data_IF_808338532658
#
_entry.id   IF_808338532658
#
_cell.length_a   1.000
_cell.length_b   1.000
_cell.length_c   1.000
_cell.angle_alpha   90.00
_cell.angle_beta   90.00
_cell.angle_gamma   90.00
#
_symmetry.space_group_name_H-M   'P 1'
#
loop_
_entity.id
_entity.type
_entity.pdbx_description
1 polymer ?
#
# COMPACT_ATOMS: atom_id res chain seq x y z
N UNK A 1 12.42 1.92 -16.68
CA UNK A 1 11.25 1.38 -16.73
C UNK A 1 10.22 0.69 -17.73
N UNK A 2 10.07 1.66 -18.91
CA UNK A 2 9.32 0.78 -20.16
C UNK A 2 10.22 0.22 -20.46
N UNK A 3 11.42 0.09 -21.27
CA UNK A 3 11.66 -0.67 -21.59
C UNK A 3 12.78 -1.60 -20.88
N UNK A 4 12.67 -1.53 -19.57
CA UNK A 4 12.87 -3.35 -18.21
C UNK A 4 12.03 -3.96 -18.63
N UNK A 5 10.43 -3.15 -18.45
CA UNK A 5 9.23 -4.58 -18.57
C UNK A 5 9.36 -4.52 -20.16
N UNK A 6 9.58 -4.82 -21.05
CA UNK A 6 9.53 -4.97 -22.05
C UNK A 6 10.69 -6.10 -23.15
N UNK A 7 11.87 -5.57 -21.89
CA UNK A 7 13.22 -6.68 -21.99
C UNK A 7 12.58 -8.06 -21.33
N UNK A 8 11.59 -7.84 -20.02
CA UNK A 8 11.01 -9.07 -19.45
C UNK A 8 9.74 -9.29 -19.11
N UNK A 9 9.33 -9.44 -20.91
CA UNK A 9 8.65 -9.99 -21.58
C UNK A 9 6.71 -9.18 -21.26
N UNK A 10 6.82 -7.92 -20.66
CA UNK A 10 5.68 -7.60 -20.32
C UNK A 10 5.36 -6.67 -21.34
N UNK A 11 3.92 -6.45 -22.15
CA UNK A 11 3.73 -5.12 -22.69
C UNK A 11 3.18 -3.92 -22.06
N UNK A 12 3.00 -2.88 -22.22
CA UNK A 12 2.93 -1.80 -21.26
C UNK A 12 1.71 -1.06 -22.53
N UNK A 13 0.94 -1.19 -22.15
CA UNK A 13 -0.27 -0.67 -23.14
C UNK A 13 -0.68 0.80 -23.06
N UNK A 14 0.00 1.56 -21.73
CA UNK A 14 -0.13 3.27 -21.96
C UNK A 14 0.75 3.02 -20.62
N UNK A 15 1.16 4.82 -20.20
CA UNK A 15 1.90 5.91 -19.35
C UNK A 15 0.75 6.83 -18.90
N UNK A 16 0.91 6.74 -17.13
CA UNK A 16 0.49 8.48 -17.33
C UNK A 16 1.74 8.75 -15.93
N UNK A 17 1.58 10.47 -16.01
CA UNK A 17 2.40 10.95 -15.48
C UNK A 17 1.12 11.72 -14.66
N UNK A 18 1.56 11.52 -13.15
CA UNK A 18 0.40 12.43 -12.16
C UNK A 18 1.18 12.85 -10.68
N UNK A 19 1.20 14.26 -10.94
CA UNK A 19 2.04 15.11 -10.59
C UNK A 19 1.57 14.91 -8.73
N UNK A 20 0.64 14.53 -8.04
CA UNK A 20 0.19 14.72 -6.81
C UNK A 20 -0.49 12.98 -7.02
N UNK A 21 0.07 12.63 -6.98
CA UNK A 21 -0.91 10.79 -6.91
C UNK A 21 -1.31 10.87 -5.40
N UNK A 22 -0.73 11.36 -4.42
CA UNK A 22 -2.09 11.64 -3.08
C UNK A 22 -3.33 12.33 -3.00
N UNK A 23 -3.59 12.79 -4.72
CA UNK A 23 -5.08 13.30 -4.42
C UNK A 23 -6.25 12.17 -5.41
N UNK A 24 -6.49 11.53 -5.16
CA UNK A 24 -7.31 10.79 -5.50
C UNK A 24 -8.68 11.64 -6.39
N UNK A 25 -8.98 12.72 -6.61
CA UNK A 25 -9.51 13.02 -7.21
C UNK A 25 -8.88 13.30 -9.21
N UNK A 26 -7.48 14.02 -8.40
CA UNK A 26 -6.09 13.98 -9.49
C UNK A 26 -6.22 12.97 -10.29
N UNK A 27 -5.65 11.74 -9.45
CA UNK A 27 -5.55 10.50 -10.12
C UNK A 27 -6.29 9.48 -10.72
N UNK A 28 -7.75 10.09 -10.40
CA UNK A 28 -8.99 9.22 -11.23
C UNK A 28 -9.34 10.30 -12.66
N UNK A 29 -9.48 11.23 -12.45
CA UNK A 29 -9.20 12.47 -13.61
C UNK A 29 -8.35 12.28 -14.82
N UNK A 30 -7.31 11.80 -14.60
CA UNK A 30 -5.77 11.89 -15.31
C UNK A 30 -5.78 10.36 -15.66
N UNK A 31 -6.12 9.09 -14.95
CA UNK A 31 -6.55 7.62 -15.33
C UNK A 31 -7.57 7.81 -16.41
N UNK A 32 -8.55 8.63 -16.27
CA UNK A 32 -10.08 8.55 -16.80
C UNK A 32 -9.19 8.97 -18.48
N UNK A 33 -8.56 9.79 -18.64
CA UNK A 33 -8.16 10.07 -20.11
C UNK A 33 -7.25 8.70 -20.75
N UNK A 34 -6.61 7.81 -19.87
CA UNK A 34 -6.30 6.72 -20.77
C UNK A 34 -6.89 5.29 -20.21
N UNK A 35 -8.19 5.43 -20.21
CA UNK A 35 -8.94 4.48 -19.85
C UNK A 35 -9.09 3.44 -21.12
N UNK A 36 -8.78 3.28 -22.44
CA UNK A 36 -9.04 2.57 -22.46
C UNK A 36 -7.53 1.83 -22.73
N UNK A 37 -6.44 1.97 -22.86
CA UNK A 37 -5.75 1.96 -22.00
C UNK A 37 -5.19 0.88 -21.33
N UNK A 38 -6.34 1.61 -19.72
CA UNK A 38 -6.43 1.30 -18.59
C UNK A 38 -7.07 -0.35 -18.59
N UNK A 39 -7.69 -0.18 -19.56
CA UNK A 39 -8.95 -1.54 -20.11
C UNK A 39 -8.07 -2.66 -19.99
N UNK A 40 -7.27 -2.44 -20.87
CA UNK A 40 -6.79 -3.47 -21.86
C UNK A 40 -4.89 -3.85 -20.45
N UNK A 41 -5.28 -3.17 -19.84
CA UNK A 41 -4.24 -4.00 -18.91
C UNK A 41 -4.33 -4.63 -17.94
N UNK A 42 -3.66 -5.55 -17.33
CA UNK A 42 -3.73 -6.50 -16.47
C UNK A 42 -3.80 -6.00 -14.88
N UNK A 43 -2.80 -5.15 -15.02
CA UNK A 43 -2.39 -4.56 -13.58
C UNK A 43 -1.34 -3.02 -13.89
N UNK A 44 -1.19 -2.30 -12.91
CA UNK A 44 -0.43 -0.83 -12.92
C UNK A 44 0.62 -0.77 -12.18
N UNK A 45 1.96 -0.66 -12.59
CA UNK A 45 2.86 -0.59 -11.90
C UNK A 45 3.03 1.08 -11.23
N UNK A 46 2.87 1.25 -9.72
CA UNK A 46 2.86 2.58 -9.80
C UNK A 46 4.29 3.31 -8.82
N UNK A 47 4.98 3.85 -9.83
CA UNK A 47 6.37 4.15 -9.60
C UNK A 47 6.28 5.68 -8.35
N UNK A 48 6.05 5.41 -6.73
CA UNK A 48 5.83 5.91 -5.97
C UNK A 48 5.96 6.28 -4.68
N UNK A 49 5.68 6.70 -3.89
CA UNK A 49 5.70 6.01 -2.19
C UNK A 49 4.40 5.00 -1.78
N UNK A 50 4.58 4.43 -0.90
CA UNK A 50 3.23 3.98 -0.55
C UNK A 50 2.11 4.79 0.00
N UNK A 51 2.35 5.90 -0.07
CA UNK A 51 0.65 6.64 0.15
C UNK A 51 0.25 6.70 -1.37
N UNK A 52 1.06 6.95 -2.37
CA UNK A 52 0.56 7.26 -4.06
C UNK A 52 -0.20 5.87 -4.10
N UNK A 53 0.62 4.70 -3.82
CA UNK A 53 0.31 3.25 -4.40
C UNK A 53 -1.19 3.24 -3.82
N UNK A 54 -1.56 3.48 -2.43
CA UNK A 54 -2.57 3.28 -1.66
C UNK A 54 -3.84 4.45 -2.48
N UNK A 55 -4.09 5.38 -2.94
CA UNK A 55 -4.24 6.36 -3.66
C UNK A 55 -4.80 5.69 -4.91
N UNK A 56 -3.96 5.42 -5.68
CA UNK A 56 -3.57 4.52 -7.10
C UNK A 56 -5.12 3.43 -6.85
N UNK A 57 -4.39 2.66 -5.85
CA UNK A 57 -5.41 1.21 -5.61
C UNK A 57 -6.82 1.48 -5.46
N UNK A 58 -7.41 3.12 -4.74
CA UNK A 58 -8.67 2.92 -4.79
C UNK A 58 -9.27 3.17 -5.46
N UNK A 59 -8.59 4.39 -6.84
CA UNK A 59 -9.54 4.50 -7.61
C UNK A 59 -9.78 3.72 -8.92
N UNK A 60 -8.83 2.82 -8.95
CA UNK A 60 -8.91 1.33 -9.99
C UNK A 60 -9.26 -0.01 -9.52
N UNK A 61 -9.67 -0.41 -10.23
CA UNK A 61 -10.64 -2.07 -9.99
C UNK A 61 -9.57 -3.10 -10.40
N UNK A 62 -8.33 -2.51 -10.35
CA UNK A 62 -7.13 -3.46 -10.67
C UNK A 62 -6.07 -3.49 -9.26
N UNK A 63 -5.17 -4.49 -9.56
CA UNK A 63 -3.78 -5.22 -8.53
C UNK A 63 -2.86 -3.19 -8.87
N UNK A 64 -2.46 -3.23 -8.34
CA UNK A 64 -1.37 -1.83 -8.22
C UNK A 64 -0.34 -2.35 -7.85
N UNK A 65 0.96 -2.30 -8.24
CA UNK A 65 2.16 -3.56 -8.17
C UNK A 65 3.03 -1.79 -7.45
N UNK A 66 3.33 -1.77 -6.47
CA UNK A 66 4.91 -0.80 -6.10
C UNK A 66 6.15 -1.19 -6.55
N UNK A 67 6.32 -0.04 -7.42
CA UNK A 67 7.56 0.05 -8.06
C UNK A 67 9.10 0.09 -7.36
N UNK A 68 8.77 0.73 -6.00
CA UNK A 68 9.86 1.52 -5.08
C UNK A 68 9.30 1.10 -3.56
N UNK A 69 10.38 0.67 -2.80
CA UNK A 69 10.08 1.00 -1.42
C UNK A 69 10.82 2.17 -0.60
N UNK A 70 9.51 2.74 0.33
CA UNK A 70 9.68 4.23 1.00
C UNK A 70 10.52 3.91 2.03
N UNK A 71 11.97 4.48 1.57
CA UNK A 71 12.53 4.47 2.66
C UNK A 71 12.82 6.06 3.49
N UNK A 72 12.49 7.22 2.91
CA UNK A 72 12.27 8.63 3.37
C UNK A 72 10.85 9.33 2.21
N UNK A 73 9.77 9.97 3.01
CA UNK A 73 8.95 10.62 2.26
C UNK A 73 9.37 12.12 1.93
N UNK A 74 10.48 12.23 2.46
CA UNK A 74 11.55 13.75 1.88
C UNK A 74 10.55 14.89 1.98
N UNK A 75 9.34 15.26 2.75
CA UNK A 75 8.46 16.52 3.28
C UNK A 75 7.34 15.90 3.84
N UNK A 76 5.95 16.64 3.65
CA UNK A 76 5.23 15.79 4.72
C UNK A 76 4.11 15.05 3.61
N UNK A 77 3.80 14.46 4.71
CA UNK A 77 2.57 13.76 4.55
C UNK A 77 1.28 13.89 4.83
N UNK A 78 0.46 13.96 3.69
CA UNK A 78 -1.04 14.31 3.78
C UNK A 78 -1.21 15.91 3.76
N UNK A 79 -0.59 16.44 2.73
CA UNK A 79 -0.96 17.95 2.42
C UNK A 79 -2.48 17.65 1.62
N UNK A 80 -2.71 16.39 1.32
CA UNK A 80 -4.03 16.21 1.13
C UNK A 80 -4.81 15.28 2.02
N UNK A 81 -6.25 16.11 2.31
CA UNK A 81 -7.21 15.35 3.74
C UNK A 81 -7.27 13.92 3.16
N UNK A 82 -6.36 12.64 3.44
CA UNK A 82 -6.67 11.42 2.56
C UNK A 82 -6.62 10.26 4.25
N UNK A 83 -7.17 9.26 3.92
CA UNK A 83 -6.46 8.15 5.32
C UNK A 83 -5.28 7.55 4.75
N UNK A 84 -5.09 7.94 3.63
CA UNK A 84 -3.73 6.63 3.12
C UNK A 84 -2.36 7.28 3.94
N UNK A 85 -2.03 6.36 4.55
CA UNK A 85 -0.68 6.61 5.71
C UNK A 85 0.38 5.59 4.71
N UNK A 86 1.89 5.84 5.02
CA UNK A 86 3.03 5.17 5.13
C UNK A 86 4.43 5.59 6.16
N UNK A 87 4.60 4.37 6.89
CA UNK A 87 5.70 4.65 7.59
C UNK A 87 6.95 4.60 7.41
N UNK A 88 7.00 4.44 6.24
CA UNK A 88 8.46 4.40 5.16
C UNK A 88 9.22 3.61 5.85
N UNK A 89 8.78 2.16 6.16
CA UNK A 89 9.38 1.53 6.53
C UNK A 89 10.38 0.19 5.45
N UNK A 90 10.87 1.23 4.31
CA UNK A 90 11.96 0.30 3.28
C UNK A 90 11.26 -1.09 2.70
N UNK A 91 10.50 -1.65 3.51
CA UNK A 91 9.92 -2.92 2.58
C UNK A 91 8.20 -3.18 2.23
N UNK A 92 7.45 -2.43 0.99
CA UNK A 92 6.83 -2.28 1.13
C UNK A 92 5.35 -3.62 0.55
N UNK A 93 4.68 -3.87 1.34
CA UNK A 93 3.65 -4.77 1.17
C UNK A 93 2.12 -5.06 0.50
N UNK A 94 2.47 -3.74 0.02
CA UNK A 94 0.96 -2.95 -0.61
C UNK A 94 0.47 -3.87 -2.01
N UNK A 95 1.73 -4.83 -2.69
CA UNK A 95 1.45 -5.81 -3.89
C UNK A 95 0.63 -6.72 -2.99
N UNK A 96 0.82 -7.49 -2.05
CA UNK A 96 -0.47 -9.07 -1.33
C UNK A 96 -1.62 -8.01 -0.88
N UNK A 97 -1.47 -6.84 -0.45
CA UNK A 97 -2.80 -6.54 0.54
C UNK A 97 -3.43 -5.79 -0.61
N UNK A 98 -3.05 -6.29 -2.16
CA UNK A 98 -4.43 -4.80 -2.37
C UNK A 98 -4.20 -3.44 -2.29
N UNK A 99 -3.14 -2.99 -2.16
CA UNK A 99 -3.30 -1.40 -2.11
C UNK A 99 -3.98 -1.09 -0.68
N UNK A 100 -4.04 -1.81 0.57
CA UNK A 100 -4.02 -1.44 1.81
C UNK A 100 -2.85 -1.58 2.96
N UNK A 101 -2.47 -0.75 3.27
CA UNK A 101 -1.06 -0.87 4.44
C UNK A 101 -1.90 -1.34 5.80
N UNK A 102 -1.18 -3.08 5.99
CA UNK A 102 -1.37 -3.45 7.03
C UNK A 102 -0.91 -2.91 8.22
N UNK A 103 0.37 -2.25 7.98
CA UNK A 103 1.53 -1.72 9.33
C UNK A 103 0.40 -0.64 9.57
N UNK A 104 0.08 0.68 8.67
CA UNK A 104 -0.97 1.88 9.22
C UNK A 104 -1.79 1.60 9.55
N UNK A 105 -2.96 0.81 8.51
CA UNK A 105 -4.46 0.99 9.10
C UNK A 105 -4.85 -0.19 10.01
N UNK A 106 -4.15 -1.00 10.48
CA UNK A 106 -3.98 -2.11 11.77
C UNK A 106 -3.84 -1.19 12.52
N UNK A 107 -4.43 -0.81 13.77
CA UNK A 107 -3.97 -0.74 15.49
C UNK A 107 -3.18 -1.61 15.79
N UNK A 108 -2.66 -2.46 15.59
CA UNK A 108 -1.53 -2.97 16.15
C UNK A 108 -0.34 -3.61 15.16
N UNK A 109 -0.55 -2.92 13.96
CA UNK A 109 0.46 -3.23 12.65
C UNK A 109 0.77 -4.58 12.41
N UNK A 110 -0.07 -5.49 12.48
CA UNK A 110 -0.11 -6.96 12.21
C UNK A 110 0.68 -6.79 10.75
N UNK A 111 1.57 -7.72 10.14
CA UNK A 111 1.95 -8.49 8.81
C UNK A 111 0.91 -9.32 8.43
N UNK A 112 0.84 -10.41 9.38
CA UNK A 112 0.56 -11.47 8.86
C UNK A 112 -0.78 -11.96 9.46
N UNK A 113 -1.63 -11.34 8.91
CA UNK A 113 -3.56 -11.73 9.17
C UNK A 113 -4.14 -11.03 10.46
N UNK A 114 -4.93 -10.88 10.51
CA UNK A 114 -5.90 -10.78 11.54
C UNK A 114 -5.69 -11.48 13.04
N UNK A 115 -5.82 -10.11 13.98
CA UNK A 115 -5.46 -10.60 15.39
C UNK A 115 -6.42 -11.46 16.15
N UNK A 116 -7.58 -12.03 15.50
CA UNK A 116 -8.84 -12.80 15.45
C UNK A 116 -9.81 -12.24 16.46
N UNK A 117 -9.58 -10.75 16.87
CA UNK A 117 -10.63 -9.58 17.84
C UNK A 117 -11.43 -9.38 16.96
N UNK A 118 -11.13 -9.04 16.00
CA UNK A 118 -12.01 -8.39 14.90
C UNK A 118 -13.26 -9.32 14.95
N UNK A 119 -14.94 -7.79 15.32
CA UNK A 119 -16.00 -8.90 15.46
C UNK A 119 -16.68 -7.80 13.75
N UNK A 120 -17.81 -8.33 12.95
CA UNK A 120 -18.57 -7.75 12.14
C UNK A 120 -17.65 -6.94 11.06
N UNK A 121 -16.51 -7.14 11.14
CA UNK A 121 -15.40 -6.15 10.36
C UNK A 121 -14.82 -4.97 10.93
N UNK A 122 -15.36 -4.83 12.45
CA UNK A 122 -14.24 -3.52 13.25
C UNK A 122 -13.46 -4.69 13.84
N UNK A 123 -12.37 -3.29 14.70
CA UNK A 123 -11.24 -3.74 15.04
C UNK A 123 -11.58 -4.03 16.62
N UNK A 124 -11.26 -5.16 17.79
CA UNK A 124 -11.28 -4.88 18.76
C UNK A 124 -11.06 -3.94 19.65
N UNK A 125 -10.19 -2.63 19.13
CA UNK A 125 -10.07 -2.04 19.95
C UNK A 125 -10.95 -0.03 20.42
N UNK A 126 -11.74 -0.48 19.24
CA UNK A 126 -12.87 0.69 18.49
C UNK A 126 -14.16 0.16 17.79
N UNK A 127 -15.23 0.09 18.19
CA UNK A 127 -16.55 -0.75 17.49
C UNK A 127 -16.51 0.54 16.44
N UNK A 128 -16.51 1.68 16.38
CA UNK A 128 -16.30 2.59 15.10
C UNK A 128 -15.22 2.50 14.01
N UNK A 129 -14.26 1.80 14.50
CA UNK A 129 -12.94 1.47 13.69
C UNK A 129 -12.91 0.26 12.74
N UNK A 130 -12.58 0.46 11.43
CA UNK A 130 -12.64 -0.62 10.24
C UNK A 130 -11.32 -1.64 10.60
N UNK A 131 -11.60 -2.82 10.95
CA UNK A 131 -10.28 -3.65 10.93
C UNK A 131 -9.58 -3.52 9.43
N UNK A 132 -8.42 -3.55 9.36
CA UNK A 132 -7.29 -3.27 8.18
C UNK A 132 -7.66 -4.76 7.48
N UNK A 133 -7.74 -5.55 8.41
CA UNK A 133 -7.40 -7.35 7.81
C UNK A 133 -8.80 -7.22 7.22
N UNK A 134 -9.63 -6.96 7.46
CA UNK A 134 -11.39 -7.02 7.04
C UNK A 134 -11.09 -6.43 5.73
N UNK A 135 -10.49 -4.68 5.95
CA UNK A 135 -10.45 -4.31 4.75
C UNK A 135 -9.46 -5.61 3.13
N UNK A 136 -8.64 -5.65 3.88
CA UNK A 136 -7.48 -6.23 3.03
C UNK A 136 -8.34 -7.42 2.30
N UNK A 137 -8.45 -8.89 3.41
CA UNK A 137 -9.65 -9.35 2.51
C UNK A 137 -10.92 -9.17 1.38
N UNK A 138 -11.78 -8.24 1.83
CA UNK A 138 -12.45 -7.57 0.65
C UNK A 138 -11.80 -7.22 -0.24
N UNK A 139 -10.76 -6.09 -0.27
CA UNK A 139 -10.19 -5.68 -1.52
C UNK A 139 -9.91 -7.05 -1.85
N UNK A 140 -9.23 -8.01 -1.45
CA UNK A 140 -8.34 -8.85 -2.32
C UNK A 140 -9.35 -9.94 -2.77
N UNK A 141 -10.87 -10.08 -2.52
CA UNK A 141 -12.01 -10.75 -3.26
C UNK A 141 -12.21 -9.92 -4.19
N UNK A 142 -12.31 -8.86 -4.48
CA UNK A 142 -12.68 -8.10 -5.28
C UNK A 142 -11.68 -8.33 -6.31
N UNK A 143 -10.61 -8.35 -6.64
CA UNK A 143 -9.60 -8.58 -7.25
C UNK A 143 -9.04 -9.90 -7.43
N UNK A 144 -9.90 -10.92 -6.97
CA UNK A 144 -9.59 -12.35 -7.35
C UNK A 144 -8.26 -12.89 -7.35
N UNK A 145 -7.56 -12.46 -5.66
CA UNK A 145 -6.47 -12.61 -5.38
C UNK A 145 -6.36 -13.32 -4.14
N UNK A 146 -7.26 -13.93 -3.15
CA UNK A 146 -7.68 -14.47 -2.13
C UNK A 146 -5.80 -15.27 -1.90
N UNK A 147 -5.85 -15.78 -2.63
CA UNK A 147 -4.62 -16.92 -2.46
C UNK A 147 -3.61 -16.07 -2.18
N UNK A 148 -3.16 -14.27 -2.06
CA UNK A 148 -2.48 -13.70 -1.40
C UNK A 148 -2.47 -13.74 -0.33
N UNK A 149 -3.33 -14.15 0.50
CA UNK A 149 -3.78 -14.00 2.24
C UNK A 149 -3.10 -15.95 2.78
N UNK A 150 -2.66 -17.01 2.01
CA UNK A 150 -2.04 -17.73 2.48
C UNK A 150 -0.48 -17.38 2.40
N UNK A 151 0.38 -16.15 1.98
CA UNK A 151 1.34 -15.84 1.65
C UNK A 151 1.92 -15.74 3.21
N UNK A 152 3.30 -16.51 3.75
CA UNK A 152 3.92 -15.86 5.17
C UNK A 152 5.13 -14.57 4.57
N UNK A 153 4.67 -13.50 5.22
CA UNK A 153 5.64 -12.83 5.27
C UNK A 153 6.82 -12.83 6.20
N UNK A 154 7.58 -12.66 6.13
CA UNK A 154 9.29 -12.63 6.85
C UNK A 154 9.33 -11.53 7.49
N UNK A 155 9.89 -11.61 8.78
CA UNK A 155 9.74 -10.68 9.71
C UNK A 155 10.64 -9.37 8.84
N UNK A 156 9.83 -8.25 9.09
CA UNK A 156 10.61 -6.66 8.41
C UNK A 156 11.77 -6.69 9.02
N UNK A 157 13.22 -6.21 8.58
CA UNK A 157 14.00 -5.18 8.19
C UNK A 157 13.83 -3.93 8.36
N UNK A 158 13.60 -3.33 9.97
CA UNK A 158 12.93 -2.11 10.63
C UNK A 158 14.41 -1.33 10.92
N UNK A 159 15.73 -1.41 10.25
CA UNK A 159 16.33 -1.10 9.78
C UNK A 159 16.84 0.44 8.68
N UNK A 160 16.29 0.01 8.00
CA UNK A 160 15.65 1.15 7.08
C UNK A 160 14.55 1.77 6.86
N UNK A 161 13.90 1.70 8.27
CA UNK A 161 12.70 2.33 8.63
C UNK A 161 12.96 3.89 8.95
N UNK A 162 12.04 5.17 8.52
CA UNK A 162 12.62 6.60 8.59
C UNK A 162 12.76 6.87 10.33
N UNK A 163 12.03 5.51 11.07
CA UNK A 163 12.33 5.50 12.53
C UNK A 163 13.27 5.01 13.11
N UNK A 164 14.55 4.74 12.52
CA UNK A 164 15.53 3.96 13.07
C UNK A 164 16.28 4.48 14.30
N UNK A 165 16.03 6.16 14.38
CA UNK A 165 16.95 6.98 15.13
C UNK A 165 15.78 6.50 16.90
N UNK A 166 14.44 6.41 16.23
CA UNK A 166 13.66 6.53 17.61
C UNK A 166 13.49 4.63 18.04
N UNK A 167 14.24 3.92 17.33
CA UNK A 167 14.06 2.49 17.86
C UNK A 167 15.41 2.31 18.75
N UNK A 168 16.49 2.57 18.36
CA UNK A 168 17.86 2.67 19.31
C UNK A 168 17.58 3.00 20.18
N UNK A 169 17.44 4.40 20.25
CA UNK A 169 17.06 4.91 21.79
C UNK A 169 16.01 4.81 22.49
N UNK A 170 15.11 3.92 22.20
CA UNK A 170 13.94 3.26 23.14
C UNK A 170 14.04 1.81 23.77
N UNK A 171 14.85 1.34 22.63
CA UNK A 171 15.21 -0.09 23.14
C UNK A 171 16.45 -0.39 24.22
N UNK A 172 17.70 0.44 24.33
CA UNK A 172 18.43 0.78 25.14
C UNK A 172 17.59 1.26 26.48
N UNK A 173 16.58 2.08 26.35
CA UNK A 173 16.26 2.95 27.57
C UNK A 173 15.03 2.41 27.80
N UNK A 174 14.31 1.23 27.73
CA UNK A 174 12.82 0.68 27.97
C UNK A 174 13.31 -0.26 28.40
N UNK A 175 14.74 -1.14 28.62
CA UNK A 175 14.64 -2.80 28.68
C UNK A 175 15.64 -2.40 30.01
N UNK A 176 16.56 -1.48 29.57
CA UNK A 176 17.80 -0.75 30.90
C UNK A 176 16.60 -0.51 32.03
#
# INVERSE_FOLDING_TARGET
MKDDLEKAGKNVSGTALVDFLCNKLLVATRLAREADSLKEADSILALTCGVGVQAVSKVVDKVVHPAANTVSLGGLQGLWPADERCQGCGQCVLDYTGGICPITFCAKSLLNGPCGGSQDGKCEIDKDTDCAWQLIYDRLKSLDKLENLDRIIEPKDWQQSTSVEQRIIKFKKAML
#
